data_IF_571282465680
#
_entry.id   IF_571282465680
#
_cell.length_a   1.000
_cell.length_b   1.000
_cell.length_c   1.000
_cell.angle_alpha   90.00
_cell.angle_beta   90.00
_cell.angle_gamma   90.00
#
_symmetry.space_group_name_H-M   'P 1'
#
loop_
_entity.id
_entity.type
_entity.pdbx_description
1 polymer ?
#
# COMPACT_ATOMS: atom_id res chain seq x y z
N UNK A 1 18.99 -90.89 -42.55
CA UNK A 1 18.60 -90.56 -41.49
C UNK A 1 19.24 -89.27 -40.32
N UNK A 2 19.97 -88.69 -41.07
CA UNK A 2 21.17 -87.71 -40.13
C UNK A 2 20.63 -86.51 -40.63
N UNK A 3 19.73 -86.32 -39.88
CA UNK A 3 18.90 -84.57 -40.53
C UNK A 3 18.42 -84.43 -38.90
N UNK A 4 17.82 -84.98 -38.13
CA UNK A 4 17.06 -84.80 -36.86
C UNK A 4 18.18 -84.27 -35.83
N UNK A 5 19.83 -84.92 -36.29
CA UNK A 5 20.65 -84.29 -35.22
C UNK A 5 21.61 -82.99 -35.28
N UNK A 6 20.64 -82.32 -36.55
CA UNK A 6 21.30 -80.56 -36.81
C UNK A 6 20.71 -79.83 -35.80
N UNK A 7 19.24 -79.75 -35.47
CA UNK A 7 18.90 -79.18 -34.38
C UNK A 7 18.53 -79.18 -33.21
N UNK A 8 19.39 -80.01 -32.59
CA UNK A 8 19.72 -79.80 -30.86
C UNK A 8 21.24 -79.69 -30.78
N UNK A 9 22.03 -78.73 -31.59
CA UNK A 9 23.19 -78.10 -31.37
C UNK A 9 23.40 -77.07 -30.98
N UNK A 10 22.17 -75.82 -31.22
CA UNK A 10 22.56 -74.40 -31.52
C UNK A 10 21.50 -74.00 -30.58
N UNK A 11 20.60 -74.41 -29.55
CA UNK A 11 19.91 -73.21 -28.57
C UNK A 11 20.19 -73.19 -27.12
N UNK A 12 20.84 -71.98 -27.25
CA UNK A 12 21.41 -71.68 -25.49
C UNK A 12 20.94 -72.05 -24.03
N UNK A 13 21.28 -72.59 -22.93
CA UNK A 13 20.34 -72.80 -21.75
C UNK A 13 19.81 -71.67 -21.21
N UNK A 14 18.51 -72.15 -21.00
CA UNK A 14 17.69 -70.82 -20.51
C UNK A 14 18.06 -70.65 -19.49
N UNK A 15 18.07 -69.61 -19.17
CA UNK A 15 18.60 -68.86 -17.93
C UNK A 15 17.14 -68.82 -16.98
N UNK A 16 17.30 -69.65 -15.73
CA UNK A 16 16.18 -69.13 -15.12
C UNK A 16 15.27 -67.92 -14.98
N UNK A 17 14.24 -67.79 -14.97
CA UNK A 17 12.93 -67.14 -14.57
C UNK A 17 12.66 -67.75 -13.63
N UNK A 18 13.55 -67.15 -12.64
CA UNK A 18 13.16 -67.12 -11.10
C UNK A 18 11.86 -66.93 -10.60
N UNK A 19 11.05 -67.35 -9.98
CA UNK A 19 8.90 -67.40 -10.09
C UNK A 19 9.86 -65.85 -8.68
N UNK A 20 8.38 -65.10 -9.00
CA UNK A 20 8.46 -63.82 -7.92
C UNK A 20 8.20 -64.56 -6.85
N UNK A 21 8.78 -63.75 -5.70
CA UNK A 21 8.82 -65.02 -4.26
C UNK A 21 7.41 -64.52 -3.89
N UNK A 22 6.62 -65.52 -3.67
CA UNK A 22 5.53 -65.59 -3.17
C UNK A 22 5.55 -65.02 -1.45
N UNK A 23 5.16 -63.49 -1.71
CA UNK A 23 5.33 -62.99 -0.85
C UNK A 23 4.61 -62.91 0.86
N UNK A 24 5.21 -63.47 1.80
CA UNK A 24 5.06 -64.12 3.18
C UNK A 24 3.80 -63.11 3.72
N UNK A 25 2.73 -63.62 4.47
CA UNK A 25 1.95 -62.98 4.72
C UNK A 25 2.67 -61.88 6.34
N UNK A 26 3.90 -62.22 7.06
CA UNK A 26 4.61 -61.95 7.66
C UNK A 26 5.43 -60.68 6.77
N UNK A 27 5.84 -60.82 5.61
CA UNK A 27 6.86 -59.61 5.20
C UNK A 27 5.74 -58.70 4.25
N UNK A 28 4.42 -59.03 4.40
CA UNK A 28 3.45 -58.17 4.10
C UNK A 28 3.02 -57.29 5.53
N UNK A 29 3.04 -57.49 6.20
CA UNK A 29 3.18 -56.98 7.63
C UNK A 29 3.94 -55.78 7.91
N UNK A 30 5.55 -56.48 7.65
CA UNK A 30 6.47 -55.76 7.92
C UNK A 30 6.72 -54.58 7.16
N UNK A 31 6.40 -54.24 5.96
CA UNK A 31 6.00 -53.64 4.84
C UNK A 31 5.24 -52.58 5.48
N UNK A 32 3.21 -53.05 5.85
CA UNK A 32 2.76 -52.28 5.95
C UNK A 32 3.11 -51.44 7.43
N UNK A 33 3.77 -52.06 8.10
CA UNK A 33 4.20 -51.45 9.65
C UNK A 33 5.31 -50.54 9.20
N UNK A 34 6.53 -50.89 8.36
CA UNK A 34 7.60 -49.32 8.03
C UNK A 34 6.60 -48.57 7.12
N UNK A 35 5.54 -48.56 6.74
CA UNK A 35 4.75 -47.26 5.71
C UNK A 35 4.17 -46.34 6.66
N UNK A 36 3.30 -47.08 7.66
CA UNK A 36 2.31 -46.41 8.71
C UNK A 36 4.17 -45.72 9.40
N UNK A 37 5.08 -46.39 10.03
CA UNK A 37 5.88 -45.46 10.31
C UNK A 37 6.79 -44.40 9.85
N UNK A 38 6.74 -44.28 8.27
CA UNK A 38 7.36 -43.35 7.32
C UNK A 38 6.70 -42.13 7.25
N UNK A 39 4.86 -42.36 7.28
CA UNK A 39 3.71 -41.48 6.98
C UNK A 39 4.24 -40.61 8.67
N UNK A 40 3.60 -41.23 10.09
CA UNK A 40 4.31 -40.82 10.79
C UNK A 40 5.29 -39.99 11.00
N UNK A 41 6.50 -40.31 10.98
CA UNK A 41 7.53 -39.63 10.92
C UNK A 41 7.64 -38.22 9.56
N UNK A 42 7.12 -38.78 9.00
CA UNK A 42 6.83 -37.35 8.11
C UNK A 42 5.65 -36.61 8.72
N UNK A 43 4.75 -36.65 8.76
CA UNK A 43 3.63 -35.96 9.39
C UNK A 43 4.33 -35.23 10.89
N UNK A 44 5.18 -36.30 11.68
CA UNK A 44 5.48 -35.39 12.34
C UNK A 44 7.12 -34.11 12.49
N UNK A 45 7.82 -34.60 11.69
CA UNK A 45 8.27 -33.58 10.72
C UNK A 45 7.75 -32.53 10.39
N UNK A 46 6.75 -32.57 8.97
CA UNK A 46 6.06 -31.76 9.01
C UNK A 46 5.50 -30.60 9.63
N UNK A 47 4.67 -31.05 11.09
CA UNK A 47 4.11 -30.64 12.11
C UNK A 47 5.35 -29.69 13.56
N UNK A 48 6.29 -30.44 13.16
CA UNK A 48 7.25 -29.84 14.02
C UNK A 48 7.75 -28.21 13.08
N UNK A 49 8.13 -28.91 12.14
CA UNK A 49 8.66 -27.85 11.17
C UNK A 49 7.45 -26.87 10.96
N UNK A 50 6.19 -27.07 10.95
CA UNK A 50 5.02 -26.20 11.01
C UNK A 50 5.37 -25.03 12.11
N UNK A 51 5.56 -25.85 13.71
CA UNK A 51 5.28 -24.99 15.02
C UNK A 51 6.51 -24.16 15.01
N UNK A 52 7.97 -24.64 14.61
CA UNK A 52 8.84 -24.18 14.66
C UNK A 52 9.02 -22.97 13.83
N UNK A 53 8.99 -23.20 12.51
CA UNK A 53 8.31 -22.25 11.03
C UNK A 53 7.05 -20.81 11.81
N UNK A 54 5.93 -21.40 12.26
CA UNK A 54 5.29 -20.15 12.95
C UNK A 54 6.06 -19.93 14.11
N UNK A 55 6.79 -20.35 15.38
CA UNK A 55 7.38 -20.10 16.48
C UNK A 55 8.79 -18.25 15.64
N UNK A 56 9.48 -19.24 14.49
CA UNK A 56 10.73 -18.15 13.84
C UNK A 56 9.66 -17.07 13.46
N UNK A 57 8.54 -16.71 13.06
CA UNK A 57 7.79 -15.42 12.04
C UNK A 57 8.37 -14.51 14.04
N UNK A 58 9.18 -13.45 13.06
CA UNK A 58 9.67 -12.21 13.68
C UNK A 58 8.78 -11.89 14.16
N UNK A 59 7.96 -11.70 15.17
CA UNK A 59 6.61 -10.69 15.81
C UNK A 59 7.52 -9.10 15.60
N UNK A 60 6.98 -8.56 14.48
CA UNK A 60 7.42 -7.36 14.02
C UNK A 60 6.91 -6.17 15.01
N UNK A 61 8.05 -6.21 16.14
CA UNK A 61 8.24 -4.80 17.06
C UNK A 61 8.42 -3.99 16.55
N UNK A 62 7.70 -3.22 16.35
CA UNK A 62 7.32 -2.31 16.27
C UNK A 62 8.28 -1.26 17.31
N UNK A 63 9.13 -0.51 17.17
CA UNK A 63 9.83 0.51 17.42
C UNK A 63 8.84 1.31 19.02
N UNK A 64 9.73 1.73 20.01
CA UNK A 64 8.71 2.31 20.77
C UNK A 64 7.97 3.74 20.39
N UNK A 65 6.49 3.28 20.40
CA UNK A 65 5.71 3.77 19.77
C UNK A 65 5.33 5.27 19.90
N UNK A 66 5.05 5.60 21.50
CA UNK A 66 5.55 7.12 22.12
C UNK A 66 6.70 7.81 21.45
N UNK A 67 8.12 7.51 21.26
CA UNK A 67 9.00 8.30 20.52
C UNK A 67 8.63 8.98 19.35
N UNK A 68 7.67 7.58 18.56
CA UNK A 68 7.08 8.13 17.20
C UNK A 68 6.17 9.27 16.87
N UNK A 69 5.62 9.43 18.02
CA UNK A 69 4.07 10.03 18.44
C UNK A 69 4.62 11.55 18.90
N UNK A 70 5.89 11.33 19.42
CA UNK A 70 6.70 12.17 19.95
C UNK A 70 7.18 13.36 18.89
N UNK A 71 7.48 12.50 17.98
CA UNK A 71 8.45 13.31 16.88
C UNK A 71 7.67 13.66 16.12
N UNK A 72 6.46 12.60 15.72
CA UNK A 72 5.00 13.41 14.61
C UNK A 72 4.10 14.49 15.54
N UNK A 73 3.82 14.67 16.65
CA UNK A 73 3.85 15.91 17.26
C UNK A 73 4.98 17.33 17.18
N UNK A 74 6.18 16.80 17.26
CA UNK A 74 6.69 18.01 16.74
C UNK A 74 7.16 18.29 15.22
N UNK A 75 7.09 17.34 14.39
CA UNK A 75 7.10 17.46 12.91
C UNK A 75 5.68 18.17 12.66
N UNK A 76 4.29 17.88 12.99
CA UNK A 76 3.28 19.02 12.99
C UNK A 76 3.52 20.15 13.55
N UNK A 77 3.82 20.42 14.24
CA UNK A 77 4.10 21.78 15.09
C UNK A 77 5.27 22.63 14.37
N UNK A 78 6.03 21.97 13.64
CA UNK A 78 7.19 22.37 12.87
C UNK A 78 6.32 23.06 11.57
N UNK A 79 5.44 22.33 10.73
CA UNK A 79 4.80 22.45 9.45
C UNK A 79 3.84 23.99 9.73
N UNK A 80 2.92 23.68 10.95
CA UNK A 80 1.98 25.09 10.54
C UNK A 80 1.68 25.68 12.05
N UNK A 81 2.61 25.04 13.22
CA UNK A 81 2.58 25.81 14.05
C UNK A 81 3.96 27.16 14.64
N UNK A 82 5.28 26.32 14.07
CA UNK A 82 6.56 27.11 14.28
C UNK A 82 6.12 28.55 13.88
N UNK A 83 6.20 29.25 12.45
CA UNK A 83 6.18 30.84 11.78
C UNK A 83 5.34 30.47 10.65
N UNK A 84 5.60 31.86 10.27
CA UNK A 84 4.48 32.12 9.08
C UNK A 84 5.13 32.12 7.38
N UNK A 85 6.79 32.32 7.98
CA UNK A 85 7.23 31.56 6.94
C UNK A 85 7.46 30.29 6.56
N UNK A 86 7.58 29.49 7.58
CA UNK A 86 7.67 27.73 7.51
C UNK A 86 6.56 27.33 7.09
N UNK A 87 5.49 27.71 7.77
CA UNK A 87 4.18 27.44 6.96
C UNK A 87 3.57 27.66 5.87
N UNK A 88 3.66 29.00 5.04
CA UNK A 88 4.34 29.20 3.70
C UNK A 88 4.52 28.63 3.04
N UNK A 89 5.85 27.92 3.10
CA UNK A 89 6.88 27.06 2.44
C UNK A 89 6.57 25.63 2.37
N UNK A 90 5.92 25.03 3.53
CA UNK A 90 4.77 23.89 3.60
C UNK A 90 3.70 23.64 3.01
N UNK A 91 3.03 24.45 3.01
CA UNK A 91 1.22 24.20 2.92
C UNK A 91 1.46 25.68 1.84
N UNK A 92 1.87 26.72 1.50
CA UNK A 92 1.55 27.47 0.32
C UNK A 92 0.31 28.52 1.16
N UNK A 93 0.39 28.37 2.64
CA UNK A 93 -0.66 29.53 3.03
C UNK A 93 0.22 29.64 4.54
N UNK A 94 -0.05 30.80 4.76
CA UNK A 94 0.61 31.23 6.46
C UNK A 94 -0.62 30.55 7.64
N UNK A 95 -0.29 30.97 8.71
CA UNK A 95 -0.87 30.14 9.53
C UNK A 95 -2.39 30.83 9.96
N UNK A 96 -2.07 32.34 9.81
CA UNK A 96 -3.47 32.77 10.24
C UNK A 96 -4.71 32.58 9.15
N UNK A 97 -4.49 32.47 8.10
CA UNK A 97 -5.36 31.50 7.21
C UNK A 97 -5.52 30.04 7.05
N UNK A 98 -4.96 29.54 7.32
CA UNK A 98 -4.94 28.55 7.85
C UNK A 98 -5.50 27.71 9.19
N UNK A 99 -5.71 28.64 9.98
CA UNK A 99 -6.19 28.09 11.39
C UNK A 99 -7.34 28.47 11.04
N UNK A 100 -8.29 29.63 10.30
CA UNK A 100 -8.99 29.84 9.44
C UNK A 100 -10.15 28.96 8.60
N UNK A 101 -9.15 28.30 8.07
CA UNK A 101 -9.85 26.90 6.76
C UNK A 101 -9.63 26.23 7.74
N UNK A 102 -9.48 25.55 9.01
CA UNK A 102 -9.45 24.33 9.94
C UNK A 102 -10.83 24.58 10.26
N UNK A 103 -11.22 25.81 10.94
CA UNK A 103 -12.17 26.34 11.67
C UNK A 103 -13.62 26.56 11.09
N UNK A 104 -13.44 26.46 9.66
CA UNK A 104 -14.45 26.45 8.60
C UNK A 104 -15.07 24.93 8.92
N UNK A 105 -13.71 24.03 8.26
CA UNK A 105 -14.02 22.84 8.37
C UNK A 105 -14.49 22.20 9.32
N UNK A 106 -14.39 22.98 10.71
CA UNK A 106 -14.56 22.16 11.55
C UNK A 106 -16.30 22.47 11.55
N UNK A 107 -16.56 24.03 12.03
CA UNK A 107 -17.71 24.14 12.29
C UNK A 107 -18.76 23.96 11.48
N UNK A 108 -18.06 23.59 10.52
CA UNK A 108 -19.65 23.24 9.40
C UNK A 108 -19.67 21.58 9.24
N UNK A 109 -18.45 20.65 10.03
CA UNK A 109 -18.87 19.46 10.28
C UNK A 109 -18.48 18.76 9.09
N UNK A 110 -17.34 19.86 7.88
CA UNK A 110 -17.03 19.00 6.91
C UNK A 110 -15.65 17.93 6.76
N UNK A 111 -15.23 17.87 8.44
CA UNK A 111 -14.18 17.37 8.73
C UNK A 111 -14.24 16.95 10.08
N UNK A 112 -13.75 15.81 10.49
CA UNK A 112 -14.02 15.15 11.83
C UNK A 112 -12.85 14.70 12.08
N UNK A 113 -11.85 14.89 13.52
CA UNK A 113 -11.25 14.43 14.28
C UNK A 113 -11.11 12.76 14.29
N UNK A 114 -10.45 12.41 14.07
CA UNK A 114 -9.85 10.84 14.46
C UNK A 114 -9.28 10.19 15.34
N UNK A 115 -9.16 8.95 15.99
CA UNK A 115 -8.39 9.13 17.33
C UNK A 115 -6.55 9.40 17.22
N UNK A 116 -7.14 9.13 16.04
CA UNK A 116 -5.03 9.33 15.84
C UNK A 116 -4.69 10.65 14.84
N UNK A 117 -5.39 11.47 13.92
CA UNK A 117 -5.25 12.52 13.05
C UNK A 117 -6.81 13.68 13.38
N UNK A 118 -5.65 14.83 13.66
CA UNK A 118 -6.59 15.98 13.83
C UNK A 118 -6.80 16.89 12.37
N UNK A 119 -8.21 17.42 12.55
CA UNK A 119 -8.44 17.95 11.28
C UNK A 119 -7.07 18.72 11.10
N UNK A 120 -6.68 19.89 11.61
CA UNK A 120 -5.47 20.28 11.21
C UNK A 120 -4.26 19.62 10.28
N UNK A 121 -4.04 18.33 10.88
CA UNK A 121 -3.07 17.61 10.50
C UNK A 121 -3.32 17.09 8.84
N UNK A 122 -4.95 16.35 8.70
CA UNK A 122 -5.80 16.54 7.79
C UNK A 122 -5.49 17.27 6.74
N UNK A 123 -5.82 18.59 6.94
CA UNK A 123 -5.86 20.09 5.67
C UNK A 123 -4.06 20.04 5.32
N UNK A 124 -3.67 19.91 6.24
CA UNK A 124 -1.94 20.53 5.73
C UNK A 124 -1.48 19.33 5.13
N UNK A 125 -1.84 17.89 5.56
CA UNK A 125 -1.41 16.48 4.34
C UNK A 125 -1.74 17.29 2.95
N UNK A 126 -3.42 17.79 2.84
CA UNK A 126 -3.72 17.98 1.59
C UNK A 126 -2.66 19.18 0.62
N UNK A 127 -2.66 20.28 2.10
CA UNK A 127 -2.44 21.60 1.18
C UNK A 127 -0.39 21.46 0.67
N UNK A 128 0.10 20.21 1.72
CA UNK A 128 1.29 19.88 1.21
C UNK A 128 1.44 19.64 0.13
N UNK A 129 0.64 18.39 -0.23
CA UNK A 129 0.45 17.30 -1.75
C UNK A 129 0.24 18.26 -2.68
N UNK A 130 -0.98 19.68 -2.79
CA UNK A 130 -1.17 19.80 -3.80
C UNK A 130 -0.52 21.54 -4.00
N UNK A 131 0.58 22.18 -2.90
CA UNK A 131 0.89 22.82 -2.92
C UNK A 131 2.52 22.89 -3.25
N UNK A 132 3.12 21.80 -3.17
CA UNK A 132 4.28 20.98 -3.85
C UNK A 132 4.05 20.07 -4.70
N UNK A 133 2.91 19.67 -5.40
CA UNK A 133 2.77 18.62 -6.29
C UNK A 133 3.70 17.69 -5.77
N UNK A 134 3.68 16.97 -5.02
CA UNK A 134 4.00 15.75 -4.09
C UNK A 134 3.32 14.23 -3.75
N UNK A 135 4.00 13.56 -4.00
CA UNK A 135 3.36 11.97 -4.36
C UNK A 135 3.51 11.35 -2.80
N UNK A 136 2.58 10.69 -2.77
CA UNK A 136 2.25 10.06 -1.24
C UNK A 136 3.37 9.84 -0.90
N UNK A 137 4.39 8.79 -1.50
CA UNK A 137 5.76 7.97 -1.26
C UNK A 137 6.64 9.33 -0.68
N UNK A 138 6.47 10.51 -0.69
CA UNK A 138 7.08 11.34 -0.08
C UNK A 138 6.87 11.94 1.15
N UNK A 139 5.96 12.29 1.07
CA UNK A 139 5.25 12.77 2.37
C UNK A 139 4.92 11.61 3.42
N UNK A 140 4.73 10.63 3.19
CA UNK A 140 4.54 10.30 4.11
C UNK A 140 5.60 9.89 5.59
N UNK A 141 7.04 10.19 5.03
CA UNK A 141 7.48 10.00 5.99
C UNK A 141 8.01 11.66 6.83
N UNK A 142 7.50 12.41 5.98
CA UNK A 142 7.26 13.85 6.96
C UNK A 142 5.86 13.92 7.77
N UNK A 143 4.64 13.25 7.10
CA UNK A 143 3.76 12.85 8.42
C UNK A 143 3.65 11.48 9.42
N UNK A 144 4.60 11.01 9.00
CA UNK A 144 4.81 9.48 9.47
C UNK A 144 3.50 9.03 10.00
N UNK A 145 2.65 9.07 7.99
CA UNK A 145 1.40 7.98 8.08
C UNK A 145 1.36 7.44 7.32
N UNK A 146 0.82 6.29 6.79
CA UNK A 146 0.33 5.47 6.10
C UNK A 146 0.18 6.13 4.27
N UNK A 147 0.60 5.49 3.27
CA UNK A 147 0.13 6.22 1.79
C UNK A 147 -1.66 6.14 2.29
N UNK A 148 -2.32 5.26 2.72
CA UNK A 148 -3.53 4.85 2.73
C UNK A 148 -4.35 5.82 3.52
N UNK A 149 -3.50 6.10 5.00
CA UNK A 149 -4.25 7.46 5.52
C UNK A 149 -3.88 8.94 4.94
N UNK A 150 -3.16 8.78 4.02
CA UNK A 150 -2.53 10.27 3.30
C UNK A 150 -4.04 10.24 2.20
N UNK A 151 -4.12 9.16 1.45
CA UNK A 151 -4.79 8.93 0.29
C UNK A 151 -6.74 8.81 0.60
N UNK A 152 -6.36 8.39 1.64
CA UNK A 152 -8.02 8.73 2.70
C UNK A 152 -8.44 10.08 2.96
N UNK A 153 -8.09 11.29 3.73
CA UNK A 153 -7.49 11.68 4.08
C UNK A 153 -7.52 13.31 2.80
N UNK A 154 -6.87 12.75 1.86
CA UNK A 154 -6.84 13.74 0.59
C UNK A 154 -8.06 14.04 0.18
N UNK A 155 -8.28 12.34 -0.30
CA UNK A 155 -9.93 12.29 -1.10
C UNK A 155 -11.50 13.26 0.21
N UNK A 156 -11.25 13.11 1.59
CA UNK A 156 -11.84 13.13 2.22
C UNK A 156 -11.84 14.88 2.13
N UNK A 157 -10.70 16.02 2.20
CA UNK A 157 -10.40 17.19 2.10
C UNK A 157 -10.96 17.76 0.73
N UNK A 158 -10.66 17.01 -0.03
CA UNK A 158 -10.98 17.43 -1.20
C UNK A 158 -12.33 17.71 -1.69
N UNK A 159 -13.21 16.93 -0.79
CA UNK A 159 -14.41 16.61 -0.94
C UNK A 159 -14.91 17.94 -0.46
N UNK A 160 -14.52 18.15 1.07
CA UNK A 160 -15.02 19.71 1.67
C UNK A 160 -14.57 20.50 1.09
N UNK A 161 -13.07 20.81 0.61
CA UNK A 161 -12.96 21.75 -0.15
C UNK A 161 -14.61 22.41 -1.59
N UNK A 162 -14.08 20.77 -2.14
CA UNK A 162 -15.90 21.03 -3.05
C UNK A 162 -16.48 21.41 -2.81
N UNK A 163 -17.10 20.88 -1.71
CA UNK A 163 -18.75 21.59 -1.27
C UNK A 163 -18.39 23.26 -0.57
N UNK A 164 -17.13 23.85 -0.39
CA UNK A 164 -17.30 25.28 -0.13
C UNK A 164 -17.05 25.60 -1.41
N UNK A 165 -16.85 24.98 -3.00
CA UNK A 165 -16.47 25.63 -4.57
C UNK A 165 -17.84 27.27 -4.37
N UNK A 166 -19.23 26.93 -4.32
CA UNK A 166 -19.95 27.41 -4.64
C UNK A 166 -19.87 28.94 -3.97
N UNK A 167 -19.25 29.19 -2.82
CA UNK A 167 -19.06 30.94 -1.99
C UNK A 167 -17.18 31.09 -2.19
N UNK A 168 -16.98 30.26 -2.13
CA UNK A 168 -15.23 30.46 -2.58
C UNK A 168 -14.73 30.71 -3.86
N UNK A 169 -15.49 30.20 -4.47
CA UNK A 169 -14.89 30.39 -5.98
C UNK A 169 -15.83 30.94 -6.69
N UNK A 170 -15.94 32.22 -6.79
CA UNK A 170 -16.20 33.56 -7.42
C UNK A 170 -16.26 33.07 -8.92
N UNK A 171 -16.75 32.66 -10.07
CA UNK A 171 -16.79 32.62 -11.57
C UNK A 171 -16.45 34.13 -11.98
N UNK A 172 -15.07 34.18 -12.83
CA UNK A 172 -15.02 35.14 -12.98
C UNK A 172 -16.03 35.96 -14.00
N UNK A 173 -16.55 37.42 -13.96
CA UNK A 173 -17.37 38.00 -14.78
C UNK A 173 -17.19 37.96 -16.54
N UNK A 174 -17.79 37.32 -16.80
CA UNK A 174 -17.73 36.64 -18.61
C UNK A 174 -17.48 38.33 -19.88
N UNK A 175 -17.25 39.65 -18.98
CA UNK A 175 -17.00 40.53 -19.31
C UNK A 175 -15.18 40.67 -19.69
N UNK A 176 -15.01 41.28 -20.73
CA UNK A 176 -13.39 41.37 -20.94
C UNK A 176 -13.11 42.70 -20.11
N UNK A 177 -12.16 42.36 -19.13
CA UNK A 177 -11.78 43.52 -18.29
C UNK A 177 -11.13 44.58 -18.97
N UNK A 178 -11.88 45.80 -18.42
CA UNK A 178 -11.58 47.60 -18.89
C UNK A 178 -10.14 47.60 -19.54
N UNK A 179 -8.86 47.05 -18.62
CA UNK A 179 -7.88 47.05 -19.06
C UNK A 179 -7.29 46.45 -20.55
N UNK A 180 -8.03 45.52 -20.99
CA UNK A 180 -7.57 44.63 -22.37
C UNK A 180 -8.52 45.17 -23.46
N UNK A 181 -10.00 45.55 -22.68
CA UNK A 181 -10.77 46.34 -23.56
C UNK A 181 -10.45 47.34 -24.33
N UNK A 182 -9.48 47.74 -23.78
CA UNK A 182 -9.08 49.58 -23.92
C UNK A 182 -7.63 49.58 -24.80
N UNK A 183 -6.96 47.94 -24.53
CA UNK A 183 -5.53 47.97 -25.40
C UNK A 183 -5.33 47.37 -26.80
N UNK A 184 -5.52 47.89 -28.11
CA UNK A 184 -5.87 47.55 -28.86
C UNK A 184 -4.78 45.88 -29.33
N UNK A 185 -3.41 46.13 -28.59
CA UNK A 185 -2.37 44.96 -28.55
C UNK A 185 -3.37 43.76 -28.01
N UNK A 186 -3.70 44.15 -26.73
CA UNK A 186 -4.52 42.48 -26.42
C UNK A 186 -5.73 42.53 -26.46
N UNK A 187 -6.68 43.72 -27.11
CA UNK A 187 -8.39 42.83 -27.26
C UNK A 187 -8.49 41.98 -28.23
N UNK A 188 -7.49 42.21 -29.38
CA UNK A 188 -8.01 40.79 -30.47
C UNK A 188 -7.71 39.62 -30.12
N UNK A 189 -6.72 39.15 -28.78
CA UNK A 189 -6.21 38.11 -28.17
C UNK A 189 -7.02 37.91 -27.62
N UNK A 190 -7.79 38.36 -26.75
CA UNK A 190 -8.79 37.97 -25.47
C UNK A 190 -10.11 38.59 -25.32
N UNK A 191 -10.69 39.41 -26.22
CA UNK A 191 -12.15 39.43 -26.69
C UNK A 191 -12.45 37.76 -26.24
N UNK A 192 -13.56 37.76 -25.51
CA UNK A 192 -14.59 37.28 -24.99
C UNK A 192 -13.67 35.66 -24.34
N UNK A 193 -12.27 36.08 -23.70
CA UNK A 193 -11.90 35.29 -23.04
C UNK A 193 -13.24 35.55 -21.32
N UNK A 194 -12.78 34.19 -20.56
CA UNK A 194 -13.41 34.15 -19.63
C UNK A 194 -12.32 34.08 -18.44
N UNK A 195 -11.38 34.33 -18.62
CA UNK A 195 -10.53 34.15 -17.68
C UNK A 195 -9.54 32.56 -17.57
N UNK A 196 -8.32 32.65 -16.53
CA UNK A 196 -7.54 31.76 -16.97
C UNK A 196 -7.42 29.73 -16.95
N UNK A 197 -6.79 29.60 -17.12
CA UNK A 197 -6.10 28.29 -16.83
C UNK A 197 -4.92 28.45 -15.93
#
# INVERSE_FOLDING_TARGET
HRLVDLVCAMAPPMSSLSPMPVMDARMRLIIQAATLISVIQAWVVFMHQRVVRCAVRPLIRYGPLFLREQERIQNLNYIYNCNDSEALWMLRMKRAPFARLVETFRSRRLLQESINTSVEEQVAMFLHVVGHNQRFRVIHNTFRRSMETISRYFKQVLFAIGELRGEMIRRPSGQTPPKIRGSPRWYPYFKDCIGAI
#
